data_IF_904772901404
#
_entry.id   IF_904772901404
#
_cell.length_a   1.000
_cell.length_b   1.000
_cell.length_c   1.000
_cell.angle_alpha   90.00
_cell.angle_beta   90.00
_cell.angle_gamma   90.00
#
_symmetry.space_group_name_H-M   'P 1'
#
loop_
_entity.id
_entity.type
_entity.pdbx_description
1 polymer ?
#
# COMPACT_ATOMS: atom_id res chain seq x y z
N UNK A 1 -16.52 -0.30 16.77
CA UNK A 1 -17.46 -0.89 15.88
C UNK A 1 -16.42 -2.13 14.69
N UNK A 2 -15.21 -1.04 14.03
CA UNK A 2 -14.13 -2.01 12.85
C UNK A 2 -13.77 -3.56 13.73
N UNK A 3 -12.92 -3.25 15.10
CA UNK A 3 -12.12 -4.54 15.67
C UNK A 3 -13.55 -5.72 16.31
N UNK A 4 -14.59 -5.10 16.14
CA UNK A 4 -15.50 -6.48 16.87
C UNK A 4 -15.84 -7.38 15.75
N UNK A 5 -15.86 -6.29 14.49
CA UNK A 5 -16.30 -7.06 12.54
C UNK A 5 -15.43 -7.90 12.98
N UNK A 6 -13.86 -7.94 12.61
CA UNK A 6 -12.83 -8.45 12.57
C UNK A 6 -12.60 -9.48 13.63
N UNK A 7 -12.88 -9.44 14.47
CA UNK A 7 -12.96 -10.55 15.60
C UNK A 7 -13.97 -11.48 15.27
N UNK A 8 -15.29 -11.27 15.17
CA UNK A 8 -16.30 -12.10 14.64
C UNK A 8 -16.21 -12.76 13.55
N UNK A 9 -14.92 -12.33 12.75
CA UNK A 9 -14.83 -12.96 11.10
C UNK A 9 -13.74 -13.56 11.81
N UNK A 10 -12.74 -13.71 12.43
CA UNK A 10 -11.26 -14.30 12.61
C UNK A 10 -12.26 -15.67 13.55
N UNK A 11 -13.20 -15.59 14.35
CA UNK A 11 -14.10 -16.46 15.24
C UNK A 11 -14.50 -17.33 14.51
N UNK A 12 -15.28 -16.50 13.12
CA UNK A 12 -16.07 -17.32 11.93
C UNK A 12 -14.74 -18.54 11.48
N UNK A 13 -13.79 -17.66 10.96
CA UNK A 13 -12.73 -18.18 10.11
C UNK A 13 -12.51 -19.53 11.04
N UNK A 14 -11.97 -19.11 12.72
CA UNK A 14 -11.65 -20.73 13.23
C UNK A 14 -12.68 -21.61 13.74
N UNK A 15 -13.49 -21.45 13.88
CA UNK A 15 -14.95 -22.06 13.90
C UNK A 15 -15.24 -23.34 12.79
N UNK A 16 -14.75 -22.13 11.93
CA UNK A 16 -15.42 -23.30 10.37
C UNK A 16 -14.46 -23.81 9.90
N UNK A 17 -13.26 -23.78 10.05
CA UNK A 17 -11.94 -24.30 9.37
C UNK A 17 -11.77 -25.78 8.75
N UNK A 18 -12.77 -26.50 8.79
CA UNK A 18 -13.02 -27.89 7.82
C UNK A 18 -14.37 -26.96 6.54
N UNK A 19 -15.11 -26.89 7.00
CA UNK A 19 -16.28 -25.92 5.67
C UNK A 19 -15.32 -25.32 4.49
N UNK A 20 -14.19 -24.34 5.44
CA UNK A 20 -13.22 -23.43 4.26
C UNK A 20 -12.11 -24.39 3.81
N UNK A 21 -12.32 -25.47 4.04
CA UNK A 21 -11.36 -26.96 3.22
C UNK A 21 -9.56 -26.37 3.95
N UNK A 22 -9.55 -26.10 5.50
CA UNK A 22 -8.43 -25.72 5.85
C UNK A 22 -7.33 -27.00 5.69
N UNK A 23 -7.47 -28.26 5.48
CA UNK A 23 -7.07 -29.17 5.43
C UNK A 23 -6.21 -29.47 3.93
N UNK A 24 -6.98 -29.08 2.81
CA UNK A 24 -6.43 -28.90 1.68
C UNK A 24 -4.89 -27.88 1.45
N UNK A 25 -4.75 -26.93 2.87
CA UNK A 25 -3.70 -25.94 2.60
C UNK A 25 -2.33 -26.24 3.62
N UNK A 26 -2.98 -27.63 3.99
CA UNK A 26 -1.65 -28.50 5.44
C UNK A 26 -0.60 -28.62 4.25
N UNK A 27 -1.00 -28.98 3.18
CA UNK A 27 0.21 -29.31 2.15
C UNK A 27 0.47 -28.45 1.57
N UNK A 28 0.76 -27.17 1.58
CA UNK A 28 1.41 -25.88 1.45
C UNK A 28 2.07 -25.27 2.78
N UNK A 29 1.76 -25.59 3.64
CA UNK A 29 2.58 -25.28 5.29
C UNK A 29 3.67 -26.60 4.96
N UNK A 30 3.74 -28.01 5.14
CA UNK A 30 4.31 -28.79 5.18
C UNK A 30 5.51 -28.62 4.04
N UNK A 31 5.91 -28.42 2.84
CA UNK A 31 6.49 -27.56 2.06
C UNK A 31 7.41 -26.82 2.46
N UNK A 32 6.81 -25.58 3.49
CA UNK A 32 7.16 -24.63 3.80
C UNK A 32 8.13 -24.48 5.65
N UNK A 33 7.35 -25.55 6.52
CA UNK A 33 7.80 -25.64 7.80
C UNK A 33 8.63 -26.67 8.10
N UNK A 34 9.22 -27.01 6.88
CA UNK A 34 10.41 -28.06 7.49
C UNK A 34 11.63 -27.53 7.63
N UNK A 35 11.52 -27.19 9.02
CA UNK A 35 12.06 -26.92 10.18
C UNK A 35 11.98 -27.03 11.51
N UNK A 36 12.59 -28.52 11.85
CA UNK A 36 11.86 -29.77 12.55
C UNK A 36 12.36 -29.22 14.07
N UNK A 37 11.37 -28.83 14.62
CA UNK A 37 11.91 -28.64 16.45
C UNK A 37 10.21 -27.72 16.88
N UNK A 38 9.13 -27.99 16.35
CA UNK A 38 8.12 -27.53 17.42
C UNK A 38 6.77 -28.64 17.40
N UNK A 39 6.88 -28.37 19.05
CA UNK A 39 6.08 -29.67 19.56
C UNK A 39 4.30 -29.20 19.01
N UNK A 40 3.65 -30.43 18.93
CA UNK A 40 2.44 -29.66 18.42
C UNK A 40 1.38 -29.26 18.87
N UNK A 41 1.66 -29.76 20.76
CA UNK A 41 0.64 -29.94 21.86
C UNK A 41 1.35 -28.62 22.66
N UNK A 42 1.75 -27.96 22.19
CA UNK A 42 2.49 -26.84 22.86
C UNK A 42 1.82 -25.35 21.96
N UNK A 43 1.63 -25.72 21.08
CA UNK A 43 0.84 -24.57 19.93
C UNK A 43 -0.28 -24.64 20.44
N UNK A 44 -1.29 -23.55 20.23
CA UNK A 44 -2.57 -23.60 20.72
C UNK A 44 -3.52 -23.47 19.20
N UNK A 45 -4.23 -24.25 19.08
CA UNK A 45 -5.06 -24.18 18.16
C UNK A 45 -5.14 -23.70 16.56
N UNK A 46 -4.24 -23.74 16.00
CA UNK A 46 -3.53 -23.25 14.60
C UNK A 46 -4.93 -23.50 13.69
N UNK A 47 -5.81 -22.05 13.69
CA UNK A 47 -6.45 -21.28 12.54
C UNK A 47 -5.39 -20.75 11.18
N UNK A 48 -6.12 -21.68 10.19
CA UNK A 48 -5.51 -21.11 8.95
C UNK A 48 -6.29 -20.01 8.47
N UNK A 49 -5.71 -18.74 8.08
CA UNK A 49 -6.48 -17.88 7.38
C UNK A 49 -6.83 -17.97 6.15
N UNK A 50 -7.64 -17.84 5.56
CA UNK A 50 -7.88 -18.15 3.78
C UNK A 50 -6.83 -16.59 2.86
N UNK A 51 -6.82 -16.65 1.68
CA UNK A 51 -6.00 -15.83 0.96
C UNK A 51 -7.01 -14.75 0.78
N UNK A 52 -8.74 -14.77 0.85
CA UNK A 52 -9.69 -13.52 1.34
C UNK A 52 -9.51 -13.01 2.02
N UNK A 53 -8.63 -13.35 3.01
CA UNK A 53 -8.20 -12.61 4.71
C UNK A 53 -7.73 -11.72 4.50
N UNK A 54 -7.60 -10.32 4.38
CA UNK A 54 -6.46 -9.11 4.22
C UNK A 54 -5.52 -9.30 5.46
N UNK A 55 -4.12 -9.13 4.74
CA UNK A 55 -3.25 -9.39 5.55
C UNK A 55 -2.95 -10.86 6.54
N UNK A 56 -3.62 -11.51 5.98
CA UNK A 56 -3.49 -12.85 6.00
C UNK A 56 -1.73 -13.55 5.32
N UNK A 57 -1.02 -14.10 5.92
CA UNK A 57 0.14 -14.80 4.94
C UNK A 57 -0.31 -15.00 3.65
N UNK A 58 -1.41 -15.96 3.64
CA UNK A 58 -1.65 -16.31 2.24
C UNK A 58 -2.21 -14.98 1.20
N UNK A 59 -2.73 -14.03 1.90
CA UNK A 59 -3.02 -12.93 1.23
C UNK A 59 -1.91 -12.36 0.39
N UNK A 60 -0.79 -12.16 1.60
CA UNK A 60 0.58 -11.28 1.05
C UNK A 60 1.58 -11.88 0.27
N UNK A 61 1.23 -13.27 -0.05
CA UNK A 61 1.98 -14.47 -1.01
C UNK A 61 1.32 -14.24 -2.34
N UNK A 62 0.20 -14.18 -2.26
CA UNK A 62 -0.29 -14.10 -3.62
C UNK A 62 -0.07 -12.66 -4.56
N UNK A 63 -0.44 -11.28 -3.18
CA UNK A 63 0.11 -10.40 -3.90
C UNK A 63 1.81 -10.50 -4.63
N UNK A 64 2.52 -10.85 -3.25
CA UNK A 64 4.12 -11.06 -3.73
C UNK A 64 4.10 -11.57 -5.28
N UNK A 65 3.43 -13.12 -5.58
CA UNK A 65 3.43 -13.50 -6.83
C UNK A 65 2.80 -13.26 -7.99
N UNK A 66 1.75 -12.46 -7.65
CA UNK A 66 1.14 -11.31 -8.91
C UNK A 66 2.28 -10.31 -8.96
N UNK A 67 2.56 -10.00 -8.08
CA UNK A 67 3.72 -9.04 -8.49
C UNK A 67 5.19 -9.39 -9.29
N UNK A 68 5.75 -10.59 -8.85
CA UNK A 68 6.57 -11.28 -9.54
C UNK A 68 6.06 -11.83 -10.78
N UNK A 69 4.90 -12.00 -11.23
CA UNK A 69 4.44 -11.90 -12.39
C UNK A 69 4.23 -11.08 -13.50
N UNK A 70 3.91 -9.83 -13.15
CA UNK A 70 4.76 -8.51 -13.81
C UNK A 70 5.43 -8.47 -13.89
N UNK A 71 7.10 -8.68 -13.30
CA UNK A 71 7.99 -8.54 -13.22
C UNK A 71 8.94 -9.31 -14.44
N UNK A 72 8.38 -10.88 -14.01
CA UNK A 72 8.31 -11.79 -15.02
C UNK A 72 7.77 -11.65 -16.65
N UNK A 73 6.80 -11.06 -16.64
CA UNK A 73 6.18 -10.39 -17.82
C UNK A 73 6.41 -9.36 -18.75
N UNK A 74 7.01 -8.39 -18.07
CA UNK A 74 7.66 -6.79 -18.37
C UNK A 74 8.78 -6.58 -18.21
N UNK A 75 9.65 -7.11 -17.38
CA UNK A 75 11.23 -7.09 -16.71
C UNK A 75 10.49 -6.31 -15.43
N UNK A 76 11.57 -4.98 -15.31
CA UNK A 76 11.83 -4.17 -13.91
C UNK A 76 10.45 -3.19 -14.28
N UNK A 77 10.11 -2.70 -13.47
CA UNK A 77 9.34 -1.39 -13.55
C UNK A 77 10.18 -0.16 -14.31
N UNK A 78 9.58 1.02 -14.32
CA UNK A 78 10.57 2.48 -15.08
C UNK A 78 10.24 2.74 -13.87
N UNK A 79 9.21 3.15 -13.25
CA UNK A 79 9.03 3.64 -12.06
C UNK A 79 8.28 3.06 -10.70
N UNK A 80 8.98 3.72 -9.70
CA UNK A 80 9.06 3.26 -8.01
C UNK A 80 8.84 4.71 -7.91
N UNK A 81 7.08 4.73 -7.23
CA UNK A 81 6.41 5.96 -6.68
C UNK A 81 5.86 5.70 -5.56
N UNK A 82 6.53 6.37 -4.28
CA UNK A 82 5.91 6.57 -2.76
C UNK A 82 5.00 7.54 -2.99
N UNK A 83 3.82 7.62 -1.84
CA UNK A 83 2.93 8.66 -1.98
C UNK A 83 2.50 8.55 -0.39
N UNK A 84 3.03 10.11 0.15
CA UNK A 84 2.75 9.30 1.75
C UNK A 84 1.87 10.38 1.85
N UNK A 85 0.80 9.73 2.68
CA UNK A 85 -0.17 10.80 3.72
C UNK A 85 0.46 12.17 4.45
N UNK A 86 -0.07 13.17 4.13
CA UNK A 86 0.61 14.24 4.94
C UNK A 86 -0.72 14.42 5.45
N UNK A 87 -0.88 14.94 7.50
CA UNK A 87 -2.21 15.18 7.97
C UNK A 87 -2.51 16.36 7.88
N UNK A 88 -1.13 17.46 7.71
CA UNK A 88 -1.63 18.61 7.67
C UNK A 88 -2.77 19.39 6.23
N UNK A 89 -2.43 18.51 5.56
CA UNK A 89 -3.73 18.68 4.04
C UNK A 89 -5.25 19.55 5.11
N UNK A 90 -5.37 20.55 4.00
CA UNK A 90 -6.48 21.69 4.29
C UNK A 90 -8.04 20.82 4.28
N UNK A 91 -7.92 19.41 3.39
CA UNK A 91 -9.32 18.51 3.22
C UNK A 91 -9.47 18.02 4.81
N UNK A 92 -8.11 17.32 4.84
CA UNK A 92 -8.25 16.90 6.43
C UNK A 92 -9.07 17.91 7.69
N UNK A 93 -8.06 19.13 7.95
CA UNK A 93 -8.24 20.16 9.09
C UNK A 93 -10.29 20.83 8.71
N UNK A 94 -10.24 20.77 7.54
CA UNK A 94 -11.82 21.17 7.69
C UNK A 94 -12.97 20.42 7.81
N UNK A 95 -12.40 19.20 8.56
CA UNK A 95 -13.12 17.89 8.43
C UNK A 95 -13.27 17.73 10.05
N UNK A 96 -12.13 18.35 10.47
CA UNK A 96 -12.08 18.05 11.91
C UNK A 96 -12.56 19.08 12.91
N UNK A 97 -13.21 18.26 13.92
CA UNK A 97 -14.34 19.29 14.93
C UNK A 97 -13.39 19.74 16.08
N UNK A 98 -13.18 20.96 16.80
CA UNK A 98 -12.80 21.42 17.40
C UNK A 98 -12.45 20.67 18.56
N UNK A 99 -10.83 20.59 18.63
CA UNK A 99 -10.09 19.83 19.34
C UNK A 99 -9.79 18.82 19.17
N UNK A 100 -10.29 18.28 17.88
CA UNK A 100 -9.91 16.57 17.07
C UNK A 100 -8.33 16.98 16.51
N UNK A 101 -7.57 15.96 16.61
CA UNK A 101 -6.60 15.72 15.86
C UNK A 101 -6.49 14.61 14.39
N UNK A 102 -6.16 14.50 13.33
CA UNK A 102 -6.27 13.76 12.31
C UNK A 102 -6.11 12.26 12.92
N UNK A 103 -5.12 12.12 14.14
CA UNK A 103 -5.19 10.92 14.60
C UNK A 103 -6.53 10.61 15.13
N UNK A 104 -7.62 10.88 15.80
CA UNK A 104 -8.79 10.93 16.17
C UNK A 104 -9.91 10.38 15.27
N UNK A 105 -9.65 10.92 14.19
CA UNK A 105 -10.49 10.56 12.75
C UNK A 105 -9.72 9.74 11.34
N UNK A 106 -9.32 9.17 12.10
CA UNK A 106 -8.31 7.71 10.67
C UNK A 106 -9.22 7.66 9.79
N UNK A 107 -10.47 7.89 10.09
CA UNK A 107 -11.71 7.46 8.61
C UNK A 107 -11.38 8.71 7.45
N UNK A 108 -11.22 10.22 8.50
CA UNK A 108 -10.93 10.88 7.64
C UNK A 108 -9.72 11.17 6.60
N UNK A 109 -8.45 10.77 7.47
CA UNK A 109 -7.29 10.59 6.76
C UNK A 109 -7.21 9.48 5.72
N UNK A 110 -7.78 8.18 5.93
CA UNK A 110 -7.98 7.48 4.78
C UNK A 110 -8.78 7.47 3.41
N UNK A 111 -9.51 8.47 3.65
CA UNK A 111 -10.84 9.04 2.81
C UNK A 111 -10.37 9.95 1.65
N UNK A 112 -8.86 11.22 2.34
CA UNK A 112 -8.68 12.10 1.98
C UNK A 112 -7.12 11.43 0.99
N UNK A 113 -6.84 10.69 1.72
CA UNK A 113 -5.67 9.45 1.07
C UNK A 113 -5.53 9.15 -0.18
N UNK A 114 -7.09 8.62 0.01
CA UNK A 114 -7.49 7.58 -1.29
C UNK A 114 -7.62 8.58 -2.25
N UNK A 115 -8.76 9.14 -1.94
CA UNK A 115 -8.89 10.48 -3.44
C UNK A 115 -8.16 10.92 -3.84
N UNK A 116 -6.69 11.74 -3.16
CA UNK A 116 -5.75 12.33 -3.76
C UNK A 116 -4.39 10.92 -4.56
N UNK A 117 -4.58 10.14 -3.95
CA UNK A 117 -3.82 8.78 -4.34
C UNK A 117 -4.53 8.53 -5.78
N UNK A 118 -5.67 8.52 -5.54
CA UNK A 118 -6.46 8.13 -7.31
C UNK A 118 -6.10 9.64 -8.14
N UNK A 119 -6.11 11.06 -7.76
CA UNK A 119 -6.05 12.00 -8.93
C UNK A 119 -4.47 11.92 -8.81
N UNK A 120 -3.41 10.81 -8.17
CA UNK A 120 -2.40 11.09 -8.57
C UNK A 120 -2.39 9.78 -9.82
N UNK A 121 -3.00 9.05 -9.37
CA UNK A 121 -3.19 7.58 -10.33
C UNK A 121 -3.45 8.05 -11.52
N UNK A 122 -4.46 9.08 -11.91
CA UNK A 122 -5.01 9.67 -13.11
C UNK A 122 -4.33 10.24 -13.69
N UNK A 123 -3.36 10.79 -13.09
CA UNK A 123 -2.53 11.71 -13.52
C UNK A 123 -1.50 11.17 -14.29
N UNK A 124 -1.07 10.13 -13.60
CA UNK A 124 -0.17 9.24 -14.04
C UNK A 124 -0.06 8.59 -15.63
N UNK A 125 -1.68 7.96 -15.06
CA UNK A 125 -2.39 6.71 -16.23
C UNK A 125 -3.02 7.34 -17.50
N UNK A 126 -4.33 8.28 -16.83
CA UNK A 126 -4.95 8.86 -18.02
C UNK A 126 -4.42 10.38 -18.96
N UNK A 127 -3.36 11.20 -17.85
CA UNK A 127 -3.15 12.28 -18.19
C UNK A 127 -1.64 11.88 -19.04
N UNK A 128 -1.17 10.46 -18.86
CA UNK A 128 0.34 10.20 -19.72
C UNK A 128 1.46 10.62 -19.35
N UNK A 129 1.82 11.49 -18.19
CA UNK A 129 2.61 12.41 -17.97
C UNK A 129 4.26 11.52 -18.25
N UNK A 130 4.19 10.53 -17.92
CA UNK A 130 5.44 9.93 -18.07
C UNK A 130 5.24 8.95 -19.64
N UNK A 131 4.51 8.63 -20.10
CA UNK A 131 4.10 8.48 -21.54
C UNK A 131 2.94 7.08 -21.00
N UNK A 132 2.71 7.00 -22.22
CA UNK A 132 1.61 5.82 -21.84
C UNK A 132 1.77 4.40 -21.57
N UNK A 133 0.94 3.84 -20.18
CA UNK A 133 1.35 2.94 -19.16
C UNK A 133 0.60 1.64 -19.54
N UNK A 134 1.50 0.62 -19.46
CA UNK A 134 1.19 -0.53 -19.78
C UNK A 134 0.43 -1.57 -18.92
N UNK A 135 1.15 -0.81 -18.02
CA UNK A 135 0.37 -1.75 -16.40
C UNK A 135 0.92 -1.38 -15.44
N UNK A 136 0.06 -1.22 -14.13
CA UNK A 136 0.92 -0.94 -12.77
C UNK A 136 0.52 -1.69 -12.00
N UNK A 137 1.14 -1.45 -10.53
CA UNK A 137 0.06 -2.19 -9.18
C UNK A 137 0.58 -1.42 -8.01
N UNK A 138 -0.07 -1.33 -7.13
CA UNK A 138 -0.04 -0.27 -5.93
C UNK A 138 -0.03 -1.71 -4.59
N UNK A 139 0.73 -0.80 -3.77
CA UNK A 139 0.41 -1.79 -2.57
C UNK A 139 -0.06 -0.60 -1.37
N UNK A 140 -0.80 -0.28 -0.56
CA UNK A 140 -1.31 0.68 0.57
C UNK A 140 -0.87 0.17 2.04
N UNK A 141 0.27 0.46 3.18
CA UNK A 141 0.22 0.51 4.09
C UNK A 141 0.10 1.08 5.19
N UNK A 142 0.32 1.04 6.38
CA UNK A 142 0.03 1.69 7.43
C UNK A 142 1.02 1.99 8.31
N UNK A 143 1.78 3.29 8.26
CA UNK A 143 3.24 3.52 8.49
C UNK A 143 3.34 3.52 10.31
N UNK A 144 4.42 3.12 11.45
CA UNK A 144 4.30 3.25 12.47
C UNK A 144 3.47 4.34 13.24
N UNK A 145 2.92 5.58 12.49
CA UNK A 145 2.58 6.62 13.07
C UNK A 145 0.98 6.34 11.99
N UNK A 146 0.97 5.59 11.97
CA UNK A 146 -0.93 5.54 11.68
C UNK A 146 -1.03 6.31 10.37
N UNK A 147 -0.29 6.64 9.45
CA UNK A 147 -0.82 7.36 8.47
C UNK A 147 -0.59 6.39 7.18
N UNK A 148 -1.51 6.19 6.04
CA UNK A 148 -1.41 5.94 4.74
C UNK A 148 0.12 6.34 4.13
N UNK A 149 0.25 4.94 3.46
CA UNK A 149 1.77 5.09 2.63
C UNK A 149 1.07 4.28 1.78
N UNK A 150 1.49 4.79 -0.01
CA UNK A 150 1.15 3.64 -1.00
C UNK A 150 3.33 3.54 -1.40
N UNK A 151 3.08 2.65 -2.19
CA UNK A 151 4.53 1.76 -3.26
C UNK A 151 3.54 1.90 -4.43
N UNK A 152 4.04 2.56 -5.30
CA UNK A 152 3.49 1.97 -6.58
C UNK A 152 4.31 1.96 -7.46
N UNK A 153 4.53 0.92 -8.47
CA UNK A 153 5.00 0.54 -9.56
C UNK A 153 4.80 0.68 -10.84
N UNK A 154 5.06 1.16 -12.13
CA UNK A 154 4.56 1.66 -13.08
C UNK A 154 5.42 0.96 -14.43
N UNK A 155 5.13 0.44 -15.07
CA UNK A 155 5.54 -0.15 -16.64
C UNK A 155 4.94 1.05 -17.39
N UNK A 156 5.51 1.34 -18.25
CA UNK A 156 5.42 1.96 -19.56
C UNK A 156 5.92 1.23 -20.98
N UNK A 157 4.72 1.85 -21.70
CA UNK A 157 5.11 1.10 -22.84
C UNK A 157 6.50 1.69 -23.72
N UNK A 158 6.94 2.63 -23.93
CA UNK A 158 7.79 3.45 -24.36
C UNK A 158 8.89 3.31 -22.58
N UNK A 159 10.21 2.70 -22.78
CA UNK A 159 10.82 2.74 -21.46
C UNK A 159 11.30 4.08 -21.17
N UNK A 160 11.29 4.69 -20.11
CA UNK A 160 12.21 5.70 -20.02
C UNK A 160 13.99 5.34 -20.24
N UNK A 161 14.87 6.22 -20.99
CA UNK A 161 16.11 5.97 -21.81
C UNK A 161 17.10 7.12 -20.30
N UNK A 162 18.28 6.41 -20.38
CA UNK A 162 18.82 7.21 -18.66
C UNK A 162 19.33 8.61 -19.30
N UNK A 163 19.07 9.59 -20.57
CA UNK A 163 18.98 10.67 -21.06
C UNK A 163 17.49 11.71 -20.71
N UNK A 164 16.91 10.90 -20.15
CA UNK A 164 15.56 11.71 -19.80
C UNK A 164 15.29 11.71 -18.19
N UNK A 165 16.33 10.91 -17.70
CA UNK A 165 15.82 10.90 -16.25
C UNK A 165 16.10 12.37 -15.42
N UNK A 166 16.71 13.08 -15.76
CA UNK A 166 16.87 14.04 -15.58
C UNK A 166 15.68 15.18 -16.10
N UNK A 167 15.05 14.64 -16.67
CA UNK A 167 13.74 15.90 -16.95
C UNK A 167 12.28 14.97 -16.02
N UNK A 168 12.71 13.67 -15.84
CA UNK A 168 11.94 12.92 -14.69
C UNK A 168 12.23 13.02 -12.65
N UNK A 169 12.81 13.17 -12.68
CA UNK A 169 13.47 12.96 -11.30
C UNK A 169 14.15 14.07 -11.16
N UNK A 170 14.09 15.24 -10.16
CA UNK A 170 14.96 16.20 -9.60
C UNK A 170 14.85 15.54 -8.06
N UNK A 171 15.88 15.75 -7.42
CA UNK A 171 16.12 16.26 -5.71
C UNK A 171 16.67 17.42 -5.60
N UNK A 172 16.58 18.21 -6.37
CA UNK A 172 17.02 20.11 -6.42
C UNK A 172 15.87 20.67 -5.65
N UNK A 173 15.83 21.46 -4.65
CA UNK A 173 14.82 22.55 -4.43
C UNK A 173 14.18 23.38 -5.61
N UNK A 174 13.47 23.76 -5.84
CA UNK A 174 13.02 24.33 -7.05
C UNK A 174 13.31 25.76 -6.48
N UNK A 175 13.63 26.82 -7.55
CA UNK A 175 14.04 28.11 -7.52
C UNK A 175 12.76 28.66 -6.84
N UNK A 176 13.36 29.79 -5.98
CA UNK A 176 12.39 30.73 -5.46
C UNK A 176 11.98 31.51 -6.37
N UNK A 177 12.38 32.26 -7.29
CA UNK A 177 12.33 33.38 -8.03
C UNK A 177 11.69 32.67 -9.48
N UNK A 178 12.26 31.60 -10.24
CA UNK A 178 11.50 30.78 -11.11
C UNK A 178 10.18 30.14 -11.22
N UNK A 179 10.00 29.36 -9.73
CA UNK A 179 8.97 28.68 -9.60
C UNK A 179 8.61 28.62 -7.99
N UNK A 180 8.26 29.76 -7.65
CA UNK A 180 7.71 30.03 -6.21
C UNK A 180 7.08 29.16 -5.73
N UNK A 181 5.81 28.96 -5.91
CA UNK A 181 4.47 28.04 -5.87
C UNK A 181 5.29 26.67 -5.37
N UNK A 182 6.17 26.25 -6.17
CA UNK A 182 6.61 24.32 -6.28
C UNK A 182 7.48 24.46 -4.99
N UNK A 183 8.36 25.90 -4.99
CA UNK A 183 9.67 26.20 -4.17
C UNK A 183 8.73 26.14 -2.64
N UNK A 184 7.58 26.61 -2.15
CA UNK A 184 6.69 26.93 -1.24
C UNK A 184 6.20 25.62 -0.64
N UNK A 185 5.62 24.90 -1.89
CA UNK A 185 5.41 23.91 -1.39
C UNK A 185 6.06 22.39 -0.67
N UNK A 186 7.50 22.73 -1.44
CA UNK A 186 8.26 21.51 -1.67
C UNK A 186 9.47 22.09 0.19
N UNK A 187 9.29 23.35 0.60
CA UNK A 187 10.00 23.85 1.80
C UNK A 187 9.29 24.48 2.69
N UNK A 188 7.87 23.75 2.24
CA UNK A 188 7.08 23.96 3.66
C UNK A 188 7.36 23.42 4.59
N UNK A 189 7.51 23.39 5.44
CA UNK A 189 8.13 23.00 7.28
C UNK A 189 6.81 22.65 7.74
N UNK A 190 5.97 21.10 7.88
CA UNK A 190 4.77 21.04 8.61
C UNK A 190 6.10 21.10 10.44
N UNK A 191 4.85 21.83 10.66
CA UNK A 191 5.48 21.48 12.54
C UNK A 191 4.97 20.40 13.02
N UNK A 192 5.60 19.51 13.51
CA UNK A 192 5.26 18.25 14.22
C UNK A 192 3.85 18.20 15.23
#
# INVERSE_FOLDING_TARGET
MYAKIETERLLYIRLNQTELRSEQYIHLRDAIVNDGNVNPNELGRMAILPSTFTGSPRHMLEYAQDAMTYVRAYGRPDLFVTFTCNPTWNEIKELLLVGQSSSDRHDITARVFKQKLKCLMDFIIKHHVFGETRCWMDSIEWQKRGLPHAHILVWLINKITPDQIDQIISAKIPDKHMDPNLFDVVTKKYDP
#
